data_IF_720181819640
#
_entry.id   IF_720181819640
#
_cell.length_a   1.000
_cell.length_b   1.000
_cell.length_c   1.000
_cell.angle_alpha   90.00
_cell.angle_beta   90.00
_cell.angle_gamma   90.00
#
_symmetry.space_group_name_H-M   'P 1'
#
loop_
_entity.id
_entity.type
_entity.pdbx_description
1 polymer ?
#
# COMPACT_ATOMS: atom_id res chain seq x y z
N UNK A 1 -56.09 -57.51 -27.59
CA UNK A 1 -54.87 -56.82 -28.33
C UNK A 1 -54.30 -55.64 -28.13
N UNK A 2 -53.50 -55.92 -27.08
CA UNK A 2 -52.39 -54.61 -26.35
C UNK A 2 -51.63 -54.27 -27.11
N UNK A 3 -51.10 -53.14 -27.66
CA UNK A 3 -49.59 -52.63 -28.03
C UNK A 3 -48.88 -52.64 -27.03
N UNK A 4 -47.30 -52.98 -27.12
CA UNK A 4 -46.60 -52.93 -26.23
C UNK A 4 -45.71 -51.48 -26.89
N UNK A 5 -45.46 -50.57 -26.14
CA UNK A 5 -44.78 -49.53 -26.38
C UNK A 5 -43.50 -49.62 -25.99
N UNK A 6 -42.50 -49.76 -26.92
CA UNK A 6 -41.09 -49.96 -26.52
C UNK A 6 -40.36 -48.99 -26.44
N UNK A 7 -40.19 -48.17 -25.21
CA UNK A 7 -39.33 -46.82 -25.00
C UNK A 7 -37.72 -46.89 -25.82
N UNK A 8 -37.32 -46.58 -26.82
CA UNK A 8 -35.83 -46.06 -26.70
C UNK A 8 -35.68 -44.93 -25.72
N UNK A 9 -34.81 -45.49 -24.85
CA UNK A 9 -33.81 -44.10 -24.45
C UNK A 9 -32.47 -43.42 -25.21
N UNK A 10 -32.71 -42.48 -25.64
CA UNK A 10 -31.48 -41.68 -26.37
C UNK A 10 -30.76 -41.19 -25.59
N UNK A 11 -29.38 -41.72 -25.63
CA UNK A 11 -28.55 -41.32 -24.75
C UNK A 11 -28.09 -40.15 -24.93
N UNK A 12 -27.98 -39.14 -23.81
CA UNK A 12 -27.53 -37.52 -24.30
C UNK A 12 -26.05 -37.82 -24.42
N UNK A 13 -25.76 -36.73 -25.89
CA UNK A 13 -24.47 -36.30 -25.77
C UNK A 13 -24.05 -35.21 -24.68
N UNK A 14 -22.98 -36.02 -23.73
CA UNK A 14 -22.51 -34.44 -22.98
C UNK A 14 -21.63 -34.07 -24.08
N UNK A 15 -22.19 -32.61 -24.00
CA UNK A 15 -21.27 -31.40 -24.64
C UNK A 15 -20.14 -31.20 -23.89
N UNK A 16 -18.89 -31.30 -24.19
CA UNK A 16 -17.77 -30.94 -23.99
C UNK A 16 -17.62 -29.75 -24.35
N UNK A 17 -17.66 -29.13 -23.07
CA UNK A 17 -17.55 -27.69 -22.98
C UNK A 17 -15.92 -27.32 -23.27
N UNK A 18 -16.08 -26.52 -24.08
CA UNK A 18 -15.00 -25.90 -24.98
C UNK A 18 -14.10 -25.66 -24.34
N UNK A 19 -12.44 -26.23 -23.81
CA UNK A 19 -11.73 -25.65 -23.72
C UNK A 19 -11.41 -24.11 -23.74
N UNK A 20 -11.50 -23.73 -23.66
CA UNK A 20 -10.96 -21.58 -24.00
C UNK A 20 -9.68 -22.00 -24.11
N UNK A 21 -8.65 -22.24 -25.29
CA UNK A 21 -7.94 -22.15 -25.29
C UNK A 21 -6.93 -21.00 -25.00
N UNK A 22 -6.26 -21.35 -23.55
CA UNK A 22 -5.41 -20.28 -22.66
C UNK A 22 -4.51 -19.76 -23.73
N UNK A 23 -4.25 -18.97 -24.46
CA UNK A 23 -3.49 -17.95 -24.85
C UNK A 23 -2.36 -17.93 -23.86
N UNK A 24 -1.04 -18.77 -24.34
CA UNK A 24 -0.09 -18.13 -23.39
C UNK A 24 0.48 -16.66 -23.11
N UNK A 25 0.06 -16.23 -21.95
CA UNK A 25 0.72 -14.79 -21.87
C UNK A 25 2.33 -14.74 -22.05
N UNK A 26 2.28 -13.40 -22.70
CA UNK A 26 3.66 -12.74 -22.33
C UNK A 26 3.87 -12.47 -20.68
N UNK A 27 5.30 -12.15 -20.49
CA UNK A 27 5.08 -11.44 -19.07
C UNK A 27 4.05 -10.20 -19.17
N UNK A 28 3.62 -10.08 -18.15
CA UNK A 28 2.18 -8.91 -18.19
C UNK A 28 0.39 -8.75 -18.58
N UNK A 29 0.16 -10.50 -17.57
CA UNK A 29 -1.04 -10.33 -17.81
C UNK A 29 -1.30 -9.31 -17.04
N UNK A 30 -2.43 -8.45 -17.27
CA UNK A 30 -3.07 -7.54 -16.84
C UNK A 30 -4.60 -7.91 -16.70
N UNK A 31 -4.77 -7.37 -15.09
CA UNK A 31 -6.58 -7.86 -14.63
C UNK A 31 -7.28 -6.48 -14.43
N UNK A 32 -8.27 -6.39 -15.21
CA UNK A 32 -8.81 -5.06 -15.03
C UNK A 32 -9.42 -5.27 -13.87
N UNK A 33 -9.37 -4.08 -13.07
CA UNK A 33 -10.10 -4.15 -11.78
C UNK A 33 -11.51 -4.18 -11.46
N UNK A 34 -11.95 -3.57 -13.16
CA UNK A 34 -13.49 -3.15 -13.05
C UNK A 34 -14.15 -4.68 -12.57
N UNK A 35 -13.52 -5.77 -12.97
CA UNK A 35 -14.10 -7.28 -13.18
C UNK A 35 -14.38 -7.76 -11.69
N UNK A 36 -13.12 -6.96 -10.53
CA UNK A 36 -12.77 -7.64 -9.23
C UNK A 36 -13.72 -7.18 -8.18
N UNK A 37 -14.35 -7.97 -7.10
CA UNK A 37 -15.63 -7.38 -6.23
C UNK A 37 -14.08 -7.48 -5.09
N UNK A 38 -13.72 -6.30 -4.76
CA UNK A 38 -12.57 -6.01 -3.26
C UNK A 38 -13.69 -5.27 -2.21
N UNK A 39 -14.80 -5.29 -2.09
CA UNK A 39 -15.60 -4.36 -1.27
C UNK A 39 -15.71 -5.27 -0.46
N UNK A 40 -15.82 -6.83 0.09
CA UNK A 40 -15.53 -7.43 1.13
C UNK A 40 -14.33 -6.98 1.57
N UNK A 41 -13.11 -6.84 1.67
CA UNK A 41 -12.10 -5.98 2.07
C UNK A 41 -12.27 -4.96 2.76
N UNK A 42 -12.09 -4.87 4.12
CA UNK A 42 -12.48 -3.61 4.36
C UNK A 42 -11.24 -2.21 4.54
N UNK A 43 -11.54 -1.45 4.61
CA UNK A 43 -10.27 -0.24 4.80
C UNK A 43 -10.90 0.85 3.46
N UNK A 44 -10.91 2.25 3.62
CA UNK A 44 -11.16 3.12 3.26
C UNK A 44 -10.60 3.47 1.60
N UNK A 45 -10.03 2.96 1.09
CA UNK A 45 -9.44 2.51 -0.25
C UNK A 45 -10.49 2.75 -1.38
N UNK A 46 -11.19 3.78 -1.46
CA UNK A 46 -12.47 4.30 -1.90
C UNK A 46 -12.26 4.11 -3.77
N UNK A 47 -11.26 4.26 -3.97
CA UNK A 47 -10.91 4.90 -5.49
C UNK A 47 -9.84 3.66 -6.10
N UNK A 48 -10.10 2.52 -7.01
CA UNK A 48 -9.32 1.99 -7.69
C UNK A 48 -8.42 2.96 -8.63
N UNK A 49 -6.51 3.29 -8.27
CA UNK A 49 -5.77 3.97 -9.07
C UNK A 49 -5.23 3.40 -10.56
N UNK A 50 -5.29 1.97 -10.23
CA UNK A 50 -5.38 0.80 -11.29
C UNK A 50 -5.23 -0.53 -11.45
N UNK A 51 -5.34 -1.19 -12.88
CA UNK A 51 -5.48 -2.41 -12.79
C UNK A 51 -3.87 -3.37 -12.31
N UNK A 52 -4.60 -4.05 -12.26
CA UNK A 52 -3.66 -5.32 -11.66
C UNK A 52 -2.68 -5.81 -12.69
N UNK A 53 -1.46 -5.36 -12.43
CA UNK A 53 -0.21 -5.49 -13.64
C UNK A 53 0.44 -6.88 -12.84
N UNK A 54 0.86 -7.92 -13.62
CA UNK A 54 0.87 -9.44 -12.92
C UNK A 54 2.23 -9.34 -13.09
N UNK A 55 3.66 -9.72 -12.55
CA UNK A 55 4.95 -10.19 -12.73
C UNK A 55 5.09 -11.44 -13.59
N UNK A 56 4.17 -12.73 -12.91
CA UNK A 56 3.98 -13.58 -13.54
C UNK A 56 3.27 -14.08 -14.91
N UNK A 57 3.94 -15.20 -15.66
CA UNK A 57 3.22 -15.08 -16.87
C UNK A 57 1.65 -15.18 -16.80
N UNK A 58 0.86 -15.37 -15.82
CA UNK A 58 -0.74 -15.96 -15.53
C UNK A 58 -0.36 -15.13 -14.15
N UNK A 59 -1.87 -14.37 -14.12
CA UNK A 59 -2.78 -13.73 -13.38
C UNK A 59 -2.83 -14.67 -12.23
N UNK A 60 -2.67 -14.33 -11.08
CA UNK A 60 -2.72 -15.46 -9.86
C UNK A 60 -4.60 -14.97 -9.41
N UNK A 61 -5.16 -16.20 -8.53
CA UNK A 61 -6.10 -16.41 -8.23
C UNK A 61 -6.44 -15.35 -7.14
N UNK A 62 -7.27 -14.60 -6.79
CA UNK A 62 -7.52 -13.65 -5.46
C UNK A 62 -8.74 -14.39 -4.66
N UNK A 63 -8.65 -16.00 -4.52
CA UNK A 63 -9.22 -16.46 -4.12
C UNK A 63 -9.27 -16.37 -2.55
N UNK A 64 -8.28 -15.84 -1.75
CA UNK A 64 -7.74 -15.70 -0.48
C UNK A 64 -8.28 -13.93 0.33
N UNK A 65 -8.61 -14.35 1.54
CA UNK A 65 -8.65 -12.75 1.92
C UNK A 65 -7.33 -11.62 2.09
N UNK A 66 -6.43 -12.59 2.40
CA UNK A 66 -4.94 -12.26 2.43
C UNK A 66 -4.99 -11.50 0.50
N UNK A 67 -4.93 -12.57 -0.53
CA UNK A 67 -4.49 -11.90 -1.74
C UNK A 67 -5.72 -10.78 -2.09
N UNK A 68 -6.76 -10.66 -2.02
CA UNK A 68 -7.68 -9.35 -2.13
C UNK A 68 -7.13 -8.21 -1.63
N UNK A 69 -6.79 -8.57 0.00
CA UNK A 69 -6.02 -7.34 0.42
C UNK A 69 -4.88 -6.83 0.13
N UNK A 70 -4.15 -7.91 -0.58
CA UNK A 70 -2.60 -7.87 -1.69
C UNK A 70 -3.12 -6.73 -2.82
N UNK A 71 -4.29 -7.31 -3.24
CA UNK A 71 -4.47 -6.71 -4.50
C UNK A 71 -5.28 -5.39 -4.35
N UNK A 72 -5.95 -5.45 -3.53
CA UNK A 72 -6.71 -4.24 -3.02
C UNK A 72 -5.22 -2.65 -2.95
N UNK A 73 -4.40 -3.05 -1.62
CA UNK A 73 -3.11 -2.24 -1.20
C UNK A 73 -2.51 -1.50 -3.36
N UNK A 74 -2.32 -3.05 -4.03
CA UNK A 74 -1.57 -2.76 -5.24
C UNK A 74 -2.75 -1.35 -6.22
N UNK A 75 -3.55 -1.80 -6.24
CA UNK A 75 -4.74 -1.35 -6.98
C UNK A 75 -4.87 0.45 -6.55
N UNK A 76 -4.88 0.56 -5.07
CA UNK A 76 -5.34 1.60 -4.63
C UNK A 76 -4.19 2.38 -4.33
N UNK A 77 -3.21 1.87 -3.33
CA UNK A 77 -1.83 2.13 -3.13
C UNK A 77 -0.87 3.21 -3.63
N UNK A 78 0.23 3.85 -3.16
CA UNK A 78 1.05 5.00 -4.08
C UNK A 78 2.27 3.82 -4.80
N UNK A 79 2.63 4.21 -5.87
CA UNK A 79 3.66 3.48 -6.51
C UNK A 79 4.87 3.95 -6.32
N UNK A 80 5.75 2.97 -5.30
CA UNK A 80 7.22 3.41 -4.95
C UNK A 80 8.52 2.75 -6.29
N UNK A 81 8.39 3.05 -7.26
CA UNK A 81 8.94 2.89 -8.38
C UNK A 81 10.14 2.87 -8.22
N UNK A 82 10.71 4.08 -8.10
CA UNK A 82 11.87 5.05 -7.89
C UNK A 82 13.05 4.52 -6.60
N UNK A 83 11.76 4.54 -6.07
CA UNK A 83 12.74 3.46 -3.87
C UNK A 83 11.88 2.74 -3.67
N UNK A 84 12.17 1.46 -4.52
CA UNK A 84 11.49 0.19 -4.40
C UNK A 84 11.59 -0.40 -2.59
N UNK A 85 10.99 -1.27 -1.93
CA UNK A 85 11.44 -2.09 -0.60
C UNK A 85 12.61 -2.90 -1.47
N UNK A 86 13.54 -3.82 -1.08
CA UNK A 86 14.97 -4.46 -1.30
C UNK A 86 13.88 -5.42 -1.67
N UNK A 87 13.39 -6.21 -1.59
CA UNK A 87 12.31 -7.23 -2.10
C UNK A 87 11.65 -7.34 -3.38
N UNK A 88 11.25 -6.20 -3.47
CA UNK A 88 10.58 -5.40 -4.82
C UNK A 88 11.95 -5.36 -6.01
N UNK A 89 12.97 -4.85 -5.65
CA UNK A 89 14.10 -4.77 -6.54
C UNK A 89 14.55 -6.01 -6.54
N UNK A 90 14.86 -7.02 -5.29
CA UNK A 90 14.72 -8.03 -5.86
C UNK A 90 14.16 -9.15 -7.12
N UNK A 91 13.06 -8.44 -7.37
CA UNK A 91 11.53 -9.00 -7.87
C UNK A 91 10.84 -10.12 -7.09
N UNK A 92 10.51 -10.38 -6.11
CA UNK A 92 9.80 -10.54 -5.36
C UNK A 92 8.54 -10.28 -5.11
N UNK A 93 7.39 -11.37 -5.26
CA UNK A 93 6.48 -10.82 -5.28
C UNK A 93 5.06 -11.28 -6.69
N UNK A 94 4.13 -10.90 -6.60
CA UNK A 94 3.36 -11.59 -7.99
C UNK A 94 3.01 -10.28 -8.71
N UNK A 95 3.12 -8.64 -8.48
CA UNK A 95 2.72 -7.83 -9.27
C UNK A 95 4.03 -7.16 -9.62
N UNK A 96 4.03 -6.51 -10.48
CA UNK A 96 5.41 -5.67 -11.49
C UNK A 96 5.67 -4.58 -10.72
N UNK A 97 4.95 -3.47 -9.74
CA UNK A 97 5.34 -2.55 -9.16
C UNK A 97 5.29 -2.60 -7.68
N UNK A 98 6.25 -1.81 -6.82
CA UNK A 98 6.22 -1.53 -5.67
C UNK A 98 5.02 -0.84 -4.70
N UNK A 99 3.93 -1.38 -4.58
CA UNK A 99 2.78 -0.25 -4.57
C UNK A 99 2.79 -0.53 -2.78
N UNK A 100 2.68 0.51 -1.85
CA UNK A 100 2.37 1.25 -0.65
C UNK A 100 1.19 1.32 -0.40
N UNK A 101 0.65 0.94 0.60
CA UNK A 101 -0.81 1.02 1.27
C UNK A 101 -1.27 2.92 1.43
N UNK A 102 -1.92 3.05 1.10
CA UNK A 102 -2.28 4.56 1.03
C UNK A 102 -3.74 4.83 0.88
N UNK A 103 -4.49 5.55 1.92
CA UNK A 103 -5.75 6.00 1.35
C UNK A 103 -6.15 7.61 1.93
N UNK A 104 -6.98 7.99 2.24
CA UNK A 104 -7.73 9.39 2.09
C UNK A 104 -6.81 9.91 3.40
N UNK A 105 -6.83 8.96 4.70
CA UNK A 105 -5.93 8.93 5.90
C UNK A 105 -4.77 8.82 5.91
N UNK A 106 -3.83 8.66 4.96
CA UNK A 106 -2.86 8.39 5.03
C UNK A 106 -2.31 6.79 4.79
N UNK A 107 -1.57 6.49 5.69
CA UNK A 107 -1.27 4.63 5.51
C UNK A 107 -2.57 4.34 6.22
N UNK A 108 -2.76 3.16 5.56
CA UNK A 108 -3.55 2.23 5.92
C UNK A 108 -2.78 0.48 6.91
N UNK A 109 -2.47 0.79 8.11
CA UNK A 109 -1.84 -0.06 8.85
C UNK A 109 -0.33 -0.54 8.53
N UNK A 110 0.06 -0.38 9.16
CA UNK A 110 2.03 -1.16 9.29
C UNK A 110 2.40 -0.77 7.77
N UNK A 111 2.38 0.31 6.87
CA UNK A 111 2.82 0.54 5.74
C UNK A 111 3.47 -0.59 5.32
N UNK A 112 3.11 -1.70 4.47
CA UNK A 112 3.75 -2.63 3.77
C UNK A 112 3.20 -2.30 2.22
N UNK A 113 4.26 -3.11 1.40
CA UNK A 113 3.82 -2.99 0.20
C UNK A 113 2.92 -4.16 -0.18
N UNK A 114 2.51 -4.16 -1.12
CA UNK A 114 1.71 -5.41 -1.92
C UNK A 114 2.07 -6.20 -2.05
N UNK A 115 3.21 -6.42 -2.58
CA UNK A 115 3.77 -8.49 -2.78
C UNK A 115 4.77 -8.73 -1.45
N UNK A 116 5.08 -7.87 -0.51
CA UNK A 116 5.54 -8.15 0.74
C UNK A 116 4.00 -8.47 1.99
N UNK A 117 3.42 -7.68 1.64
CA UNK A 117 1.64 -8.51 1.80
C UNK A 117 1.77 -9.35 1.52
N UNK A 118 1.02 -9.59 0.34
CA UNK A 118 1.31 -11.09 -0.64
C UNK A 118 1.70 -12.27 -0.41
N UNK A 119 3.26 -11.90 0.32
CA UNK A 119 4.17 -13.34 0.69
C UNK A 119 4.34 -13.89 2.36
N UNK A 120 3.29 -12.66 2.92
CA UNK A 120 3.77 -12.37 4.46
C UNK A 120 5.19 -12.33 4.92
N UNK A 121 5.49 -11.46 3.94
CA UNK A 121 6.95 -10.90 4.63
C UNK A 121 6.91 -9.22 4.79
N UNK A 122 5.66 -9.43 5.43
CA UNK A 122 5.60 -7.77 6.07
C UNK A 122 6.64 -6.85 7.09
N UNK A 123 6.75 -7.99 8.09
CA UNK A 123 8.03 -7.50 8.73
C UNK A 123 9.27 -7.48 8.06
N UNK A 124 9.25 -7.65 7.16
CA UNK A 124 10.68 -7.83 6.11
C UNK A 124 10.67 -6.85 4.99
N UNK A 125 9.56 -6.17 4.98
CA UNK A 125 9.71 -4.85 3.93
C UNK A 125 10.10 -3.85 4.63
N UNK A 126 11.18 -3.37 3.74
CA UNK A 126 12.44 -2.17 4.15
C UNK A 126 11.67 -0.98 4.19
N UNK A 127 10.13 -1.21 3.53
CA UNK A 127 9.70 0.10 3.31
C UNK A 127 8.03 0.24 4.85
N UNK A 128 8.16 -0.82 5.49
CA UNK A 128 7.73 -0.82 6.45
C UNK A 128 7.46 0.43 7.45
N UNK A 129 7.28 1.40 7.72
CA UNK A 129 6.82 2.46 8.43
C UNK A 129 7.40 3.68 8.08
N UNK A 130 7.81 4.03 6.66
CA UNK A 130 8.88 4.60 5.90
C UNK A 130 8.08 5.60 4.76
N UNK A 131 7.76 6.80 5.01
CA UNK A 131 6.42 7.66 3.84
C UNK A 131 7.25 7.51 2.69
N UNK A 132 6.21 7.43 1.62
CA UNK A 132 7.28 7.45 0.08
C UNK A 132 7.80 8.95 -0.52
N UNK A 133 7.56 10.07 0.60
CA UNK A 133 8.02 11.21 0.35
C UNK A 133 9.41 11.34 1.24
N UNK A 134 8.88 10.69 2.22
CA UNK A 134 10.21 10.71 3.11
C UNK A 134 11.86 10.17 2.72
N UNK A 135 11.36 8.48 1.57
CA UNK A 135 11.78 7.92 1.11
C UNK A 135 12.60 8.33 0.07
N UNK A 136 11.38 9.39 -0.94
CA UNK A 136 12.53 10.49 -2.35
C UNK A 136 12.87 11.50 -1.55
N UNK A 137 12.72 12.04 -0.42
CA UNK A 137 13.61 12.96 0.24
C UNK A 137 14.90 12.36 0.26
N UNK A 138 15.37 11.75 1.14
CA UNK A 138 16.51 10.67 1.64
C UNK A 138 17.30 10.55 0.44
N UNK A 139 16.60 10.06 -0.70
CA UNK A 139 17.30 9.65 -1.98
C UNK A 139 17.42 10.84 -2.88
N UNK A 140 17.04 12.42 -2.25
CA UNK A 140 17.02 13.05 -3.16
C UNK A 140 16.32 13.33 -4.52
N UNK A 141 15.38 12.77 -4.47
CA UNK A 141 14.25 12.46 -5.68
C UNK A 141 13.32 13.40 -5.62
N UNK A 142 12.99 14.15 -6.28
CA UNK A 142 11.23 14.58 -6.59
C UNK A 142 10.09 13.96 -5.99
N UNK A 143 9.45 14.73 -5.29
CA UNK A 143 8.26 14.35 -4.63
C UNK A 143 7.33 13.66 -5.73
N UNK A 144 7.23 14.29 -6.71
CA UNK A 144 5.88 14.81 -7.67
C UNK A 144 4.64 14.28 -7.67
N UNK A 145 3.99 13.21 -7.94
CA UNK A 145 2.71 12.97 -7.22
C UNK A 145 2.72 12.33 -5.76
N UNK A 146 3.28 12.38 -4.94
CA UNK A 146 3.70 12.48 -3.55
C UNK A 146 3.86 13.84 -2.82
N UNK A 147 3.87 14.86 -3.43
CA UNK A 147 3.83 15.90 -2.74
C UNK A 147 2.61 16.51 -2.04
N UNK A 148 1.07 16.17 -2.62
CA UNK A 148 0.16 16.63 -1.77
C UNK A 148 -0.22 15.68 -0.48
N UNK A 149 0.27 14.52 -1.13
CA UNK A 149 0.36 13.16 -0.20
C UNK A 149 1.16 13.79 1.37
N UNK A 150 2.55 14.80 1.10
CA UNK A 150 3.14 14.94 2.06
C UNK A 150 2.88 16.28 2.57
N UNK A 151 1.94 16.95 2.08
CA UNK A 151 1.24 17.94 2.97
C UNK A 151 0.74 18.02 3.43
N UNK A 152 -0.39 16.83 3.42
CA UNK A 152 -1.30 16.08 4.47
C UNK A 152 -0.93 15.58 5.50
N UNK A 153 0.42 14.87 5.57
CA UNK A 153 0.77 13.51 6.37
C UNK A 153 2.14 14.00 7.04
N UNK A 154 2.96 15.16 6.58
CA UNK A 154 4.06 15.34 6.50
C UNK A 154 4.26 16.56 7.14
N UNK A 155 2.85 17.36 7.24
CA UNK A 155 3.16 18.96 6.35
C UNK A 155 3.76 19.49 5.81
N UNK A 156 3.81 18.73 4.88
CA UNK A 156 5.27 19.26 3.84
C UNK A 156 6.91 19.17 4.12
N UNK A 157 6.65 18.44 5.61
CA UNK A 157 8.20 18.61 6.26
C UNK A 157 9.54 17.84 4.94
N UNK A 158 8.63 17.18 4.12
CA UNK A 158 9.69 17.06 3.13
C UNK A 158 9.70 17.47 1.91
N UNK A 159 8.65 18.62 1.61
CA UNK A 159 9.23 19.18 0.42
C UNK A 159 9.92 19.86 0.32
N UNK A 160 11.52 20.38 -0.34
CA UNK A 160 11.93 21.14 -0.40
C UNK A 160 11.30 22.57 -0.34
N UNK A 161 11.61 23.88 0.82
CA UNK A 161 11.07 24.69 0.56
C UNK A 161 12.16 25.28 -1.11
N UNK A 162 11.17 25.45 -2.11
CA UNK A 162 11.03 26.48 -3.20
C UNK A 162 12.24 27.59 -2.94
N UNK A 163 13.45 27.27 -2.19
CA UNK A 163 14.27 28.31 -2.72
C UNK A 163 13.67 29.92 -2.50
N UNK A 164 13.34 29.81 -1.41
CA UNK A 164 14.04 31.62 -0.58
C UNK A 164 13.31 32.79 -2.03
N UNK A 165 12.24 32.98 -2.78
CA UNK A 165 12.16 34.07 -2.73
C UNK A 165 11.61 35.00 -1.76
N UNK A 166 12.55 35.84 -1.21
CA UNK A 166 12.54 36.46 0.40
C UNK A 166 11.49 37.21 0.04
N UNK A 167 10.57 36.74 0.85
CA UNK A 167 9.07 37.11 0.87
C UNK A 167 10.00 38.57 2.24
N UNK A 168 10.22 39.12 1.93
CA UNK A 168 10.57 40.86 2.13
C UNK A 168 8.98 41.06 2.39
N UNK A 169 8.24 40.63 3.52
CA UNK A 169 7.23 40.94 4.03
C UNK A 169 8.30 42.08 5.47
N UNK A 170 8.44 43.39 4.31
CA UNK A 170 8.20 44.81 4.68
C UNK A 170 6.80 44.72 5.90
N UNK A 171 6.65 44.03 7.07
CA UNK A 171 5.75 44.71 7.79
C UNK A 171 6.49 46.01 8.94
N UNK A 172 5.81 46.76 7.90
CA UNK A 172 5.57 48.34 9.03
C UNK A 172 4.66 47.76 10.20
N UNK A 173 5.45 47.51 10.96
CA UNK A 173 5.11 48.42 12.26
C UNK A 173 3.55 48.68 12.69
N UNK A 174 3.56 48.96 14.18
CA UNK A 174 2.71 49.31 14.98
C UNK A 174 1.13 48.54 14.75
N UNK A 175 0.58 47.98 16.10
CA UNK A 175 -0.41 48.59 16.73
C UNK A 175 -0.46 47.72 18.14
N UNK A 176 0.32 48.85 19.00
CA UNK A 176 0.22 47.97 20.39
C UNK A 176 -1.30 48.31 21.37
N UNK A 177 -1.99 47.14 21.90
CA UNK A 177 -3.20 47.46 22.36
C UNK A 177 -3.56 46.38 23.60
N UNK A 178 -3.20 46.65 24.64
CA UNK A 178 -2.97 46.01 25.54
C UNK A 178 -5.07 45.84 25.92
N UNK A 179 -5.61 44.68 26.10
CA UNK A 179 -6.56 44.91 27.03
C UNK A 179 -6.53 43.64 27.48
N UNK A 180 -6.66 43.46 28.81
CA UNK A 180 -6.98 42.04 29.93
C UNK A 180 -8.97 42.43 29.82
N UNK A 181 -9.67 42.08 29.90
CA UNK A 181 -11.03 41.72 30.35
C UNK A 181 -10.93 39.80 31.06
N UNK A 182 -11.10 40.00 32.11
CA UNK A 182 -11.54 38.42 32.80
C UNK A 182 -12.87 38.35 32.45
N UNK A 183 -13.62 37.07 32.49
CA UNK A 183 -15.08 36.63 32.84
C UNK A 183 -14.61 34.98 33.37
N UNK A 184 -15.15 34.96 34.22
CA UNK A 184 -15.44 33.88 34.74
C UNK A 184 -17.02 33.58 34.79
N UNK A 185 -17.08 31.68 34.87
CA UNK A 185 -18.32 31.25 35.12
C UNK A 185 -19.03 30.10 33.95
N UNK A 186 -18.65 29.10 33.91
CA UNK A 186 -19.50 27.68 34.42
C UNK A 186 -20.41 27.05 33.35
N UNK A 187 -20.52 26.43 32.66
CA UNK A 187 -21.44 25.57 33.15
C UNK A 187 -21.38 24.35 31.59
N UNK A 188 -21.39 23.10 32.04
CA UNK A 188 -22.12 22.37 32.26
C UNK A 188 -22.11 21.18 30.85
N UNK A 189 -21.91 20.05 31.38
CA UNK A 189 -22.28 18.73 30.86
C UNK A 189 -22.48 18.10 29.67
N UNK A 190 -21.81 17.84 28.57
CA UNK A 190 -21.99 16.40 27.70
C UNK A 190 -21.10 15.54 27.43
N UNK A 191 -21.58 14.39 27.54
CA UNK A 191 -20.95 13.27 27.15
C UNK A 191 -20.35 13.40 25.72
N UNK A 192 -19.57 12.49 25.60
CA UNK A 192 -19.31 11.38 24.60
C UNK A 192 -18.18 11.16 23.90
N UNK A 193 -18.04 9.50 24.61
CA UNK A 193 -17.21 8.66 24.00
C UNK A 193 -15.96 8.70 23.26
N UNK A 194 -15.11 8.62 24.51
CA UNK A 194 -13.62 8.44 24.13
C UNK A 194 -12.79 7.05 23.61
N UNK A 195 -12.97 6.68 22.34
CA UNK A 195 -12.52 5.66 21.59
C UNK A 195 -10.92 6.32 21.17
N UNK A 196 -10.25 6.20 22.59
CA UNK A 196 -8.64 6.43 22.54
C UNK A 196 -7.90 5.78 21.42
N UNK A 197 -7.38 6.27 20.49
CA UNK A 197 -6.10 5.80 19.94
C UNK A 197 -4.96 6.83 19.65
N UNK A 198 -4.53 7.36 20.82
CA UNK A 198 -3.28 7.00 21.08
C UNK A 198 -2.60 6.90 20.52
N UNK A 199 -1.78 7.70 19.07
CA UNK A 199 -0.33 7.56 18.23
C UNK A 199 0.68 8.36 19.49
N UNK A 200 1.01 7.18 19.91
CA UNK A 200 2.28 7.19 20.92
C UNK A 200 3.05 7.68 20.07
N UNK A 201 3.57 8.61 20.20
CA UNK A 201 5.04 9.00 20.39
C UNK A 201 6.28 8.16 20.87
N UNK A 202 6.37 7.15 19.91
CA UNK A 202 7.85 5.87 20.16
C UNK A 202 9.00 7.29 19.85
N UNK A 203 9.63 7.22 21.67
CA UNK A 203 10.68 7.34 21.93
C UNK A 203 11.65 6.79 21.17
N UNK A 204 12.56 7.24 20.43
CA UNK A 204 13.97 6.21 19.77
C UNK A 204 14.55 5.88 21.14
N UNK A 205 14.09 4.58 21.62
CA UNK A 205 15.12 3.91 22.44
C UNK A 205 16.12 3.19 21.72
N UNK A 206 17.35 4.18 22.07
CA UNK A 206 19.02 3.07 21.01
C UNK A 206 18.47 1.78 21.38
N UNK A 207 19.30 1.33 20.34
CA UNK A 207 19.91 -0.30 19.88
C UNK A 207 20.94 -0.50 20.04
N UNK A 208 21.35 -1.22 21.31
CA UNK A 208 22.96 -1.52 21.68
C UNK A 208 22.77 -3.08 20.86
N UNK A 209 23.50 -3.24 19.54
CA UNK A 209 23.73 -4.65 19.27
C UNK A 209 25.05 -4.08 18.60
N UNK A 210 26.06 -4.58 19.57
CA UNK A 210 27.30 -4.46 19.62
C UNK A 210 27.71 -5.24 18.26
N UNK A 211 28.48 -4.55 17.37
CA UNK A 211 29.63 -5.43 15.99
C UNK A 211 30.61 -6.71 16.84
N UNK A 212 30.01 -7.68 16.47
CA UNK A 212 31.18 -8.56 16.49
C UNK A 212 30.34 -10.33 15.40
N UNK A 213 31.27 -10.25 14.24
CA UNK A 213 32.80 -10.93 14.24
C UNK A 213 32.60 -12.03 13.67
N UNK A 214 32.58 -12.10 12.75
CA UNK A 214 32.44 -13.82 11.89
C UNK A 214 32.65 -13.87 10.92
N UNK A 215 33.90 -14.35 10.49
CA UNK A 215 34.71 -14.55 9.35
C UNK A 215 34.56 -16.15 8.71
N UNK A 216 34.34 -16.97 7.64
CA UNK A 216 34.26 -17.84 7.21
C UNK A 216 34.91 -17.84 5.86
N UNK A 217 35.87 -18.75 5.58
CA UNK A 217 36.41 -19.14 3.94
C UNK A 217 36.19 -20.33 4.02
N UNK A 218 35.62 -21.13 2.53
CA UNK A 218 35.70 -21.80 2.44
C UNK A 218 36.41 -22.77 1.84
N UNK A 219 37.07 -23.32 1.89
CA UNK A 219 38.12 -24.57 1.68
C UNK A 219 37.64 -25.38 1.10
N UNK A 220 37.06 -25.72 -0.42
CA UNK A 220 36.55 -26.77 -1.11
C UNK A 220 37.76 -27.75 -1.51
N UNK A 221 37.66 -28.87 -0.70
CA UNK A 221 38.75 -29.68 -1.38
C UNK A 221 38.61 -30.52 -2.79
N UNK A 222 39.70 -30.61 -3.45
CA UNK A 222 39.91 -31.02 -4.79
C UNK A 222 40.31 -32.78 -4.56
N UNK A 223 39.32 -32.81 -5.40
CA UNK A 223 39.37 -34.88 -5.85
C UNK A 223 39.17 -34.78 -7.27
#
# INVERSE_FOLDING_TARGET
MHPIFHFDMAKGKKSTTSARRQQRPGPGAITPIAGINLSRCGGNLSNPVRDIEWRAPQAQELNTTYRRKAAKIYTHGAVADLVPCERCAQGRGPFQKCVIAWDDKGYVGNANCANCYWSHKTSSCSRRYVLPCQALMEEGHPLGDFEEACRIHCHGAHIPDEDGEESSSDEEDDSDDEYEEETDEASEAGADGDYGTTCQKRKSVGSPYDSTGGDTPKAKKMR
#
